data_IF_560556156803
#
_entry.id   IF_560556156803
#
_cell.length_a   1.000
_cell.length_b   1.000
_cell.length_c   1.000
_cell.angle_alpha   90.00
_cell.angle_beta   90.00
_cell.angle_gamma   90.00
#
_symmetry.space_group_name_H-M   'P 1'
#
loop_
_entity.id
_entity.type
_entity.pdbx_description
1 polymer ?
#
# COMPACT_ATOMS: atom_id res chain seq x y z
N UNK A 1 -12.62 -17.54 16.60
CA UNK A 1 -12.41 -16.49 17.31
C UNK A 1 -13.60 -16.15 17.71
N UNK A 2 -13.31 -14.88 19.03
CA UNK A 2 -14.68 -14.29 19.21
C UNK A 2 -13.78 -12.78 19.44
N UNK A 3 -15.04 -12.01 19.06
CA UNK A 3 -14.43 -10.81 19.15
C UNK A 3 -15.25 -9.72 19.85
N UNK A 4 -14.85 -8.95 21.35
CA UNK A 4 -15.06 -8.03 21.88
C UNK A 4 -14.52 -6.66 22.18
N UNK A 5 -15.48 -6.01 21.33
CA UNK A 5 -15.11 -4.57 21.46
C UNK A 5 -15.89 -3.72 22.60
N UNK A 6 -15.17 -2.95 23.49
CA UNK A 6 -15.59 -2.29 24.66
C UNK A 6 -15.18 -0.83 24.54
N UNK A 7 -16.28 0.14 24.49
CA UNK A 7 -16.06 1.55 24.23
C UNK A 7 -16.45 2.33 25.20
N UNK A 8 -15.34 2.67 26.06
CA UNK A 8 -15.75 3.70 27.08
C UNK A 8 -14.67 4.84 27.21
N UNK A 9 -15.77 6.26 27.36
CA UNK A 9 -14.69 7.32 27.60
C UNK A 9 -13.83 7.29 28.98
N UNK A 10 -13.80 6.52 29.40
CA UNK A 10 -12.78 6.12 30.73
C UNK A 10 -11.31 6.06 30.56
N UNK A 11 -11.14 5.60 29.22
CA UNK A 11 -10.13 4.43 28.64
C UNK A 11 -9.42 5.85 27.94
N UNK A 12 -7.98 6.11 28.49
CA UNK A 12 -7.02 6.91 27.72
C UNK A 12 -6.28 6.75 26.41
N UNK A 13 -6.14 5.08 26.22
CA UNK A 13 -5.82 4.83 25.21
C UNK A 13 -6.13 3.60 24.47
N UNK A 14 -6.72 3.42 23.18
CA UNK A 14 -6.79 2.26 22.23
C UNK A 14 -5.99 0.92 22.37
N UNK A 15 -6.48 -0.11 23.04
CA UNK A 15 -5.80 -1.21 23.26
C UNK A 15 -6.38 -2.91 22.62
N UNK A 16 -5.86 -3.65 21.84
CA UNK A 16 -6.43 -4.50 21.42
C UNK A 16 -5.50 -5.54 22.08
N UNK A 17 -6.38 -6.38 23.12
CA UNK A 17 -5.91 -7.94 23.49
C UNK A 17 -6.19 -8.81 22.77
N UNK A 18 -5.21 -10.10 22.43
CA UNK A 18 -5.43 -10.85 21.87
C UNK A 18 -5.28 -12.30 23.61
N UNK A 19 -6.26 -13.34 23.61
CA UNK A 19 -6.14 -14.17 24.70
C UNK A 19 -6.14 -15.59 23.78
N UNK A 20 -4.96 -16.46 23.81
CA UNK A 20 -5.26 -17.51 23.05
C UNK A 20 -4.63 -18.47 23.75
N UNK A 21 -4.88 -19.83 23.63
CA UNK A 21 -3.84 -20.89 24.25
C UNK A 21 -2.48 -20.70 23.52
N UNK A 22 -2.13 -20.52 21.89
CA UNK A 22 -0.59 -20.63 21.66
C UNK A 22 -0.93 -19.68 20.63
N UNK A 23 0.05 -18.96 19.99
CA UNK A 23 0.51 -18.12 19.27
C UNK A 23 0.52 -19.16 17.78
N UNK A 24 -0.48 -18.67 17.19
CA UNK A 24 -0.61 -18.98 15.40
C UNK A 24 -0.85 -18.38 14.38
N UNK A 25 -0.21 -18.83 13.25
CA UNK A 25 -0.28 -17.74 12.08
C UNK A 25 -1.37 -17.27 11.77
N UNK A 26 -2.34 -17.40 12.55
CA UNK A 26 -2.99 -16.63 12.12
C UNK A 26 -3.66 -15.48 13.81
N UNK A 27 -2.82 -15.66 14.39
CA UNK A 27 -2.76 -14.82 15.79
C UNK A 27 -2.24 -13.68 15.27
N UNK A 28 -0.73 -14.41 14.48
CA UNK A 28 0.07 -13.54 14.07
C UNK A 28 -0.09 -12.71 13.03
N UNK A 29 -0.82 -13.26 11.60
CA UNK A 29 -1.52 -11.96 10.74
C UNK A 29 -2.68 -11.10 11.81
N UNK A 30 -3.38 -11.18 12.66
CA UNK A 30 -4.26 -10.39 13.09
C UNK A 30 -2.71 -9.09 13.80
N UNK A 31 -1.94 -9.51 14.75
CA UNK A 31 -0.74 -8.92 14.98
C UNK A 31 -0.53 -8.08 14.36
N UNK A 32 0.27 -8.56 12.80
CA UNK A 32 0.98 -7.73 12.10
C UNK A 32 -0.16 -6.43 11.44
N UNK A 33 -1.59 -7.26 11.40
CA UNK A 33 -2.31 -6.08 11.04
C UNK A 33 -2.55 -5.10 11.63
N UNK A 34 -2.78 -5.00 13.38
CA UNK A 34 -3.13 -4.35 13.91
C UNK A 34 -1.39 -3.36 14.17
N UNK A 35 -0.50 -3.81 14.11
CA UNK A 35 0.61 -2.90 13.57
C UNK A 35 0.66 -2.20 12.63
N UNK A 36 0.50 -2.73 11.24
CA UNK A 36 0.34 -2.11 10.33
C UNK A 36 -0.50 -0.61 10.15
N UNK A 37 -1.49 -0.66 11.05
CA UNK A 37 -2.61 0.39 10.99
C UNK A 37 -1.82 1.58 11.88
N UNK A 38 -0.90 1.42 13.02
CA UNK A 38 -0.34 2.61 13.71
C UNK A 38 0.78 2.66 13.38
N UNK A 39 1.35 2.24 11.77
CA UNK A 39 2.75 2.14 11.57
C UNK A 39 2.48 3.28 10.34
N UNK A 40 2.61 4.54 10.40
CA UNK A 40 3.42 5.62 9.89
C UNK A 40 4.71 5.20 9.35
N UNK A 41 4.29 4.41 8.41
CA UNK A 41 5.92 3.91 7.66
C UNK A 41 5.75 4.91 6.49
N UNK A 42 7.38 5.53 6.70
CA UNK A 42 7.51 6.83 6.08
C UNK A 42 8.61 5.92 4.98
N UNK A 43 8.96 6.76 3.65
CA UNK A 43 10.12 6.03 3.02
C UNK A 43 10.49 7.05 2.67
N UNK A 44 11.92 6.50 2.63
CA UNK A 44 12.77 7.96 2.21
C UNK A 44 13.37 8.26 0.99
N UNK A 45 12.84 9.40 0.38
CA UNK A 45 13.36 9.94 -0.93
C UNK A 45 13.94 11.04 -0.75
N UNK A 46 13.90 11.03 -2.46
CA UNK A 46 15.12 12.01 -2.70
C UNK A 46 14.38 13.03 -3.95
N UNK A 47 14.21 14.18 -3.62
CA UNK A 47 14.05 14.86 -4.40
C UNK A 47 14.59 16.29 -4.49
N UNK A 48 15.39 16.98 -5.50
CA UNK A 48 16.39 18.06 -6.13
C UNK A 48 17.21 18.19 -4.91
N UNK A 49 18.42 17.12 -4.79
CA UNK A 49 19.41 16.85 -3.83
C UNK A 49 18.23 16.90 -2.32
N UNK A 50 17.78 16.96 -2.05
CA UNK A 50 17.38 16.98 -0.34
C UNK A 50 16.70 15.57 -0.20
N UNK A 51 16.52 15.09 1.17
CA UNK A 51 16.24 13.87 2.03
C UNK A 51 14.84 14.26 2.45
N UNK A 52 13.60 13.67 1.86
CA UNK A 52 12.52 13.63 2.07
C UNK A 52 11.97 12.13 2.78
N UNK A 53 11.37 12.32 4.28
CA UNK A 53 10.35 11.13 4.72
C UNK A 53 8.89 11.47 3.96
N UNK A 54 8.85 10.62 3.19
CA UNK A 54 7.60 10.71 2.73
C UNK A 54 6.55 9.48 3.24
N UNK A 55 4.78 10.02 3.94
CA UNK A 55 4.40 9.24 4.25
C UNK A 55 3.59 8.19 3.41
N UNK A 56 3.23 7.24 3.80
CA UNK A 56 3.12 6.03 2.60
C UNK A 56 1.73 6.45 2.11
N UNK A 57 0.90 6.98 3.32
CA UNK A 57 -0.56 7.37 2.48
C UNK A 57 -0.40 8.48 1.39
N UNK A 58 0.34 9.02 1.28
CA UNK A 58 0.58 10.61 0.76
C UNK A 58 0.80 9.84 -0.73
N UNK A 59 1.26 8.71 -0.89
CA UNK A 59 1.68 7.86 -2.44
C UNK A 59 0.53 7.28 -2.78
N UNK A 60 0.74 8.02 -4.51
CA UNK A 60 -0.37 7.21 -5.06
C UNK A 60 -0.36 6.27 -5.72
N UNK A 61 1.39 5.90 -6.47
CA UNK A 61 1.91 4.93 -7.05
C UNK A 61 3.45 5.18 -6.88
N UNK A 62 4.26 4.00 -7.07
CA UNK A 62 5.59 3.69 -7.26
C UNK A 62 6.01 2.97 -8.42
N UNK A 63 6.76 3.60 -9.51
CA UNK A 63 6.98 3.25 -10.52
C UNK A 63 8.83 3.24 -11.37
N UNK A 64 8.93 2.70 -12.35
CA UNK A 64 10.36 2.44 -12.66
C UNK A 64 10.22 3.65 -13.71
N UNK A 65 11.55 4.38 -14.28
CA UNK A 65 11.75 5.15 -15.04
C UNK A 65 13.07 5.53 -14.99
N UNK A 66 13.58 5.30 -16.27
CA UNK A 66 15.06 5.69 -16.35
C UNK A 66 15.94 5.18 -15.18
N UNK A 67 15.57 3.34 -14.92
CA UNK A 67 15.95 2.83 -13.81
C UNK A 67 15.81 2.62 -12.67
N UNK A 68 15.37 4.16 -12.59
CA UNK A 68 15.25 4.98 -10.96
C UNK A 68 13.90 4.38 -10.40
N UNK A 69 13.65 4.45 -9.09
CA UNK A 69 12.23 3.96 -8.86
C UNK A 69 11.63 5.15 -8.28
N UNK A 70 10.38 5.70 -8.87
CA UNK A 70 9.95 6.86 -8.10
C UNK A 70 8.62 6.83 -7.51
N UNK A 71 8.23 7.77 -6.43
CA UNK A 71 7.26 7.59 -5.70
C UNK A 71 6.50 8.90 -5.94
N UNK A 72 5.16 8.87 -6.00
CA UNK A 72 4.51 9.55 -6.55
C UNK A 72 3.45 10.40 -5.96
N UNK A 73 3.54 11.29 -6.00
CA UNK A 73 2.67 12.13 -4.62
C UNK A 73 2.47 13.30 -5.28
N UNK A 74 1.18 14.08 -4.40
CA UNK A 74 0.60 15.04 -5.29
C UNK A 74 1.59 16.49 -4.91
N UNK A 75 2.68 16.22 -4.02
CA UNK A 75 3.59 17.39 -4.08
C UNK A 75 4.83 17.18 -5.46
N UNK A 76 5.04 15.71 -6.20
CA UNK A 76 5.89 15.30 -6.83
C UNK A 76 6.41 14.04 -7.08
N UNK A 77 7.44 13.80 -7.72
CA UNK A 77 8.27 12.77 -7.77
C UNK A 77 9.41 12.99 -6.71
N UNK A 78 9.73 11.72 -5.86
CA UNK A 78 10.53 11.22 -5.33
C UNK A 78 11.54 10.17 -5.24
N UNK A 79 12.78 10.06 -5.48
CA UNK A 79 13.42 8.63 -6.19
C UNK A 79 13.48 8.17 -4.57
N UNK A 80 13.97 6.87 -4.79
CA UNK A 80 13.28 6.09 -3.52
C UNK A 80 14.89 5.58 -3.51
N UNK A 81 15.81 5.21 -4.03
CA UNK A 81 17.02 4.99 -3.66
C UNK A 81 17.15 2.94 -3.91
N UNK A 82 15.62 2.57 -3.40
CA UNK A 82 15.64 1.19 -3.29
C UNK A 82 15.12 0.49 -5.20
N UNK A 83 15.38 -0.65 -5.09
CA UNK A 83 14.82 -1.46 -6.04
C UNK A 83 13.28 -1.45 -5.90
N UNK A 84 12.30 -1.92 -6.61
CA UNK A 84 10.78 -2.38 -6.44
C UNK A 84 10.55 -3.21 -5.48
N UNK A 85 11.02 -4.41 -5.79
CA UNK A 85 10.83 -5.03 -4.43
C UNK A 85 11.03 -5.02 -3.03
N UNK A 86 12.02 -4.20 -2.83
CA UNK A 86 12.47 -3.69 -1.35
C UNK A 86 11.33 -2.87 -0.85
N UNK A 87 10.75 -1.81 -2.08
CA UNK A 87 9.79 -0.70 -1.79
C UNK A 87 8.80 -1.53 -1.25
N UNK A 88 8.40 -2.42 -2.09
CA UNK A 88 6.72 -3.03 -1.77
C UNK A 88 7.24 -3.99 -0.04
N UNK A 89 8.05 -4.77 0.25
CA UNK A 89 8.51 -5.04 1.39
C UNK A 89 8.19 -4.48 2.58
N UNK A 90 8.18 -2.81 2.45
CA UNK A 90 8.31 -2.22 2.92
C UNK A 90 6.90 -1.16 3.41
N UNK A 91 6.34 -1.11 2.59
CA UNK A 91 4.94 -0.49 2.13
C UNK A 91 4.12 -1.38 3.27
N UNK A 92 2.62 -0.94 3.25
CA UNK A 92 1.55 -1.33 4.15
C UNK A 92 0.55 -2.04 3.13
N UNK A 93 0.02 -2.61 3.28
CA UNK A 93 -0.77 -3.92 2.80
C UNK A 93 -1.78 -3.14 1.58
N UNK A 94 -1.88 -2.24 1.63
CA UNK A 94 -3.10 -1.42 1.17
C UNK A 94 -2.32 -1.43 -0.48
N UNK A 95 -0.87 -1.23 -1.03
CA UNK A 95 -0.25 -1.35 -1.84
C UNK A 95 0.20 -2.42 -2.33
N UNK A 96 -0.32 -2.45 -3.81
CA UNK A 96 -0.36 -4.07 -4.56
C UNK A 96 0.29 -3.60 -6.02
N UNK A 97 1.49 -4.57 -6.40
CA UNK A 97 2.25 -4.47 -7.62
C UNK A 97 1.30 -4.94 -9.02
N UNK A 98 1.39 -4.12 -9.54
CA UNK A 98 -0.20 -4.34 -11.02
C UNK A 98 1.11 -4.76 -12.32
N UNK A 99 2.23 -4.36 -12.23
CA UNK A 99 2.90 -4.72 -12.96
C UNK A 99 4.45 -5.21 -12.39
N UNK A 100 5.35 -5.69 -13.20
CA UNK A 100 6.85 -5.98 -13.13
C UNK A 100 7.94 -4.63 -12.82
N UNK A 101 6.93 -3.51 -12.70
CA UNK A 101 7.46 -2.03 -12.81
C UNK A 101 6.40 -1.31 -12.20
N UNK A 102 5.60 -1.38 -11.13
CA UNK A 102 4.31 -0.32 -11.22
C UNK A 102 4.02 -1.14 -9.88
N UNK A 103 4.02 0.07 -8.77
CA UNK A 103 3.34 -0.59 -7.06
C UNK A 103 1.62 0.63 -7.60
N UNK A 104 0.68 0.18 -7.18
CA UNK A 104 -0.52 1.42 -6.71
C UNK A 104 -0.94 1.07 -5.39
N UNK A 105 -1.54 2.03 -4.84
CA UNK A 105 -2.22 2.70 -3.57
C UNK A 105 -3.21 2.10 -4.12
N UNK A 106 -3.79 1.19 -3.31
CA UNK A 106 -5.17 0.77 -3.68
C UNK A 106 -6.63 1.72 -2.84
N UNK A 107 -5.97 2.92 -2.20
CA UNK A 107 -6.99 3.80 -1.70
C UNK A 107 -6.52 4.77 -3.07
N UNK A 108 -6.09 5.07 -3.46
CA UNK A 108 -6.13 5.67 -4.78
C UNK A 108 -6.84 5.56 -5.60
N UNK A 109 -6.89 4.26 -6.00
CA UNK A 109 -7.85 3.68 -7.25
C UNK A 109 -9.27 4.34 -7.37
N UNK A 110 -9.68 5.10 -8.14
CA UNK A 110 -10.81 5.45 -8.53
C UNK A 110 -11.62 4.55 -8.89
N UNK A 111 -11.41 3.92 -10.14
CA UNK A 111 -12.02 2.97 -10.84
C UNK A 111 -10.91 2.33 -11.86
N UNK A 112 -11.68 0.64 -11.84
CA UNK A 112 -10.25 0.00 -13.05
C UNK A 112 -11.26 -0.61 -14.60
N UNK A 113 -11.14 -0.47 -15.82
CA UNK A 113 -11.39 -1.08 -16.82
C UNK A 113 -10.98 -1.89 -17.59
N UNK A 114 -11.54 -2.90 -17.89
CA UNK A 114 -11.20 -4.06 -18.85
C UNK A 114 -10.89 -3.35 -20.40
N UNK A 115 -9.69 -3.63 -20.92
CA UNK A 115 -9.90 -2.65 -22.37
C UNK A 115 -10.25 -4.23 -23.25
N UNK A 116 -10.11 -3.95 -25.02
CA UNK A 116 -10.71 -5.48 -25.51
C UNK A 116 -9.59 -6.19 -25.66
N UNK A 117 -8.15 -5.20 -25.81
CA UNK A 117 -6.84 -6.16 -26.04
C UNK A 117 -6.51 -6.63 -24.61
N UNK A 118 -7.48 -6.76 -23.44
CA UNK A 118 -6.48 -7.37 -22.30
C UNK A 118 -5.82 -6.98 -21.07
N UNK A 119 -6.17 -5.21 -21.80
CA UNK A 119 -4.81 -4.51 -20.28
C UNK A 119 -6.44 -4.17 -19.55
N UNK A 120 -5.50 -3.88 -18.25
CA UNK A 120 -6.67 -3.32 -17.01
C UNK A 120 -6.12 -1.80 -17.40
N UNK A 121 -7.00 -1.17 -17.02
CA UNK A 121 -6.98 0.31 -17.07
C UNK A 121 -7.33 0.64 -15.38
N UNK A 122 -6.34 1.37 -14.50
CA UNK A 122 -6.70 1.78 -13.39
C UNK A 122 -6.51 3.02 -13.34
N UNK A 123 -7.96 3.58 -12.90
CA UNK A 123 -7.90 5.41 -13.25
C UNK A 123 -7.59 5.59 -11.94
N UNK A 124 -6.83 6.60 -10.98
CA UNK A 124 -6.09 6.62 -9.85
C UNK A 124 -7.03 8.03 -10.15
N UNK A 125 -7.30 8.88 -8.70
CA UNK A 125 -8.14 9.68 -7.83
C UNK A 125 -6.86 11.38 -8.64
N UNK A 126 -5.87 11.21 -8.97
CA UNK A 126 -4.58 12.02 -9.38
C UNK A 126 -5.03 12.01 -11.08
N UNK A 127 -5.44 11.64 -11.49
CA UNK A 127 -6.03 11.23 -13.00
C UNK A 127 -4.98 10.60 -14.12
N UNK A 128 -3.83 9.64 -13.35
CA UNK A 128 -2.85 8.92 -13.98
C UNK A 128 -3.77 7.70 -14.03
N UNK A 129 -3.41 7.01 -15.26
CA UNK A 129 -3.86 5.82 -15.57
C UNK A 129 -2.61 4.60 -16.29
N UNK A 130 -2.28 3.87 -14.78
CA UNK A 130 -1.71 2.80 -14.93
C UNK A 130 -2.35 1.98 -15.75
N UNK A 131 -1.26 0.87 -16.70
CA UNK A 131 -1.90 -0.26 -16.91
C UNK A 131 -1.34 -1.41 -16.53
N UNK A 132 -2.10 -2.38 -16.22
CA UNK A 132 -2.45 -4.02 -15.44
C UNK A 132 -2.17 -4.81 -16.30
N UNK A 133 -1.83 -5.75 -16.50
CA UNK A 133 -1.71 -7.14 -17.73
C UNK A 133 -2.99 -8.13 -16.78
N UNK A 134 -3.62 -8.91 -17.85
CA UNK A 134 -4.96 -9.30 -16.84
C UNK A 134 -4.28 -10.30 -15.82
N UNK A 135 -2.80 -10.98 -15.55
CA UNK A 135 -2.41 -11.79 -14.38
C UNK A 135 -2.96 -11.54 -13.18
N UNK A 136 -2.58 -9.70 -12.98
CA UNK A 136 -2.53 -8.88 -11.86
C UNK A 136 -3.80 -8.97 -11.28
N UNK A 137 -5.12 -9.17 -12.65
CA UNK A 137 -6.08 -8.63 -12.06
C UNK A 137 -7.09 -9.00 -10.98
N UNK A 138 -6.50 -10.51 -10.90
CA UNK A 138 -7.25 -11.18 -9.79
C UNK A 138 -6.93 -10.72 -8.34
N UNK A 139 -5.45 -10.44 -8.00
CA UNK A 139 -5.00 -10.28 -7.02
C UNK A 139 -5.58 -8.40 -6.87
N UNK A 140 -5.59 -7.99 -7.75
CA UNK A 140 -6.50 -6.27 -7.50
C UNK A 140 -7.83 -6.50 -7.20
N UNK A 141 -8.81 -7.54 -7.43
CA UNK A 141 -9.85 -7.71 -7.13
C UNK A 141 -10.84 -8.37 -5.99
N UNK A 142 -9.46 -9.25 -5.81
CA UNK A 142 -9.06 -9.76 -4.21
C UNK A 142 -9.12 -8.71 -2.76
N UNK A 143 -8.19 -8.17 -3.47
CA UNK A 143 -7.60 -6.70 -2.46
C UNK A 143 -8.68 -5.75 -2.24
N UNK A 144 -9.57 -5.16 -3.21
CA UNK A 144 -10.40 -4.73 -3.36
C UNK A 144 -11.92 -4.70 -2.80
N UNK A 145 -11.90 -6.01 -2.29
CA UNK A 145 -12.90 -6.68 -1.72
C UNK A 145 -13.26 -7.03 -0.36
#
# INVERSE_FOLDING_TARGET
>A
MKIKVQIDSVFQEEMLQIQAPSRTPKIQQVVEFVESLDDNQRLKGKKDGETYFIESNAISRIYIENRQVLAETIQGEYHLGLRLYQVLEKLPSYFIKISQSEIVNLKEIERFNITPNGLVEIHLKNKETPYSSRRYLKAIKEKLQ
#
